data_IF_458334461380
#
_entry.id   IF_458334461380
#
_cell.length_a   1.000
_cell.length_b   1.000
_cell.length_c   1.000
_cell.angle_alpha   90.00
_cell.angle_beta   90.00
_cell.angle_gamma   90.00
#
_symmetry.space_group_name_H-M   'P 1'
#
loop_
_entity.id
_entity.type
_entity.pdbx_description
1 polymer ?
#
# COMPACT_ATOMS: atom_id res chain seq x y z
N UNK A 1 -23.57 0.77 7.99
CA UNK A 1 -22.13 0.57 7.26
C UNK A 1 -21.62 2.13 7.14
N UNK A 2 -20.45 2.24 7.67
CA UNK A 2 -19.95 3.28 7.78
C UNK A 2 -19.78 4.04 6.49
N UNK A 3 -20.33 5.16 6.10
CA UNK A 3 -20.43 5.76 4.82
C UNK A 3 -18.75 6.23 4.54
N UNK A 4 -17.93 6.55 5.48
CA UNK A 4 -16.70 6.91 5.17
C UNK A 4 -16.30 5.51 5.17
N UNK A 5 -15.82 4.36 5.52
CA UNK A 5 -15.10 3.73 5.03
C UNK A 5 -15.17 3.15 3.58
N UNK A 6 -16.73 3.23 3.20
CA UNK A 6 -16.60 3.28 1.66
C UNK A 6 -16.27 4.16 0.85
N UNK A 7 -16.08 5.31 1.48
CA UNK A 7 -15.16 6.57 1.21
C UNK A 7 -13.79 5.96 0.80
N UNK A 8 -12.80 5.50 2.20
CA UNK A 8 -11.38 5.33 2.11
C UNK A 8 -11.31 4.45 1.12
N UNK A 9 -11.96 3.20 0.64
CA UNK A 9 -11.53 1.97 -0.34
C UNK A 9 -11.32 2.43 -1.53
N UNK A 10 -12.63 3.63 -1.78
CA UNK A 10 -12.77 4.71 -3.74
C UNK A 10 -11.24 5.14 -3.42
N UNK A 11 -10.92 5.69 -2.06
CA UNK A 11 -10.15 6.82 -2.55
C UNK A 11 -8.75 6.46 -2.84
N UNK A 12 -8.55 4.88 -2.05
CA UNK A 12 -6.94 4.15 -2.10
C UNK A 12 -7.02 3.29 -3.32
N UNK A 13 -8.17 2.65 -4.06
CA UNK A 13 -8.45 2.31 -5.20
C UNK A 13 -7.75 3.09 -6.46
N UNK A 14 -8.33 4.73 -6.33
CA UNK A 14 -7.54 5.48 -7.11
C UNK A 14 -5.97 6.21 -7.10
N UNK A 15 -5.65 5.78 -6.04
CA UNK A 15 -4.29 6.30 -5.71
C UNK A 15 -3.15 4.73 -6.00
N UNK A 16 -4.10 3.95 -6.08
CA UNK A 16 -3.39 2.56 -6.31
C UNK A 16 -3.22 2.79 -8.18
N UNK A 17 -4.40 2.95 -8.77
CA UNK A 17 -4.71 3.72 -10.29
C UNK A 17 -3.63 4.30 -10.84
N UNK A 18 -3.18 5.43 -10.05
CA UNK A 18 -2.41 6.43 -10.04
C UNK A 18 -0.57 6.09 -9.62
N UNK A 19 -0.43 5.23 -8.78
CA UNK A 19 0.59 4.50 -8.44
C UNK A 19 1.37 3.61 -10.16
N UNK A 20 0.53 3.63 -10.76
CA UNK A 20 0.71 2.87 -11.94
C UNK A 20 1.54 3.55 -13.08
N UNK A 21 1.47 5.03 -13.07
CA UNK A 21 1.96 6.11 -13.77
C UNK A 21 3.32 6.82 -13.30
N UNK A 22 4.10 7.46 -13.67
CA UNK A 22 5.58 7.98 -13.18
C UNK A 22 5.23 9.18 -11.80
N UNK A 23 3.86 10.41 -13.00
CA UNK A 23 3.83 11.62 -12.27
C UNK A 23 2.87 11.01 -10.66
N UNK A 24 2.10 9.89 -10.87
CA UNK A 24 0.53 9.76 -9.56
C UNK A 24 2.10 9.05 -8.82
N UNK A 25 2.69 8.53 -8.77
CA UNK A 25 3.99 7.98 -8.11
C UNK A 25 4.72 8.83 -7.13
N UNK A 26 4.49 9.92 -8.01
CA UNK A 26 5.80 11.24 -7.37
C UNK A 26 4.63 12.32 -6.76
N UNK A 27 3.37 12.27 -7.18
CA UNK A 27 2.68 12.87 -6.22
C UNK A 27 2.66 12.34 -4.77
N UNK A 28 2.23 10.68 -5.12
CA UNK A 28 2.07 9.96 -3.38
C UNK A 28 2.88 10.16 -3.07
N UNK A 29 4.23 10.08 -2.92
CA UNK A 29 5.25 9.96 -2.23
C UNK A 29 5.55 11.46 -2.03
N UNK A 30 5.12 12.65 -2.58
CA UNK A 30 5.70 14.10 -2.18
C UNK A 30 4.10 14.47 -1.25
N UNK A 31 2.88 14.08 -1.66
CA UNK A 31 2.12 14.79 -0.45
C UNK A 31 1.82 13.80 0.57
N UNK A 32 2.62 12.52 1.04
CA UNK A 32 2.20 12.27 2.51
C UNK A 32 1.23 10.70 1.90
N UNK A 33 1.18 10.45 0.87
CA UNK A 33 0.44 9.54 0.58
C UNK A 33 1.53 8.00 1.18
N UNK A 34 2.19 7.76 1.16
CA UNK A 34 2.99 7.19 1.82
C UNK A 34 2.49 6.31 3.27
N UNK A 35 2.40 7.61 3.96
CA UNK A 35 1.90 7.14 5.46
C UNK A 35 0.69 6.71 5.40
N UNK A 36 -0.35 7.79 4.70
CA UNK A 36 -1.74 6.62 4.57
C UNK A 36 -1.87 5.76 4.01
N UNK A 37 -1.15 5.28 3.02
CA UNK A 37 -1.38 3.74 2.55
C UNK A 37 -0.86 2.62 3.70
N UNK A 38 -0.15 3.02 4.60
CA UNK A 38 0.84 2.14 5.08
C UNK A 38 -0.27 1.67 6.43
N UNK A 39 -1.32 2.95 6.92
CA UNK A 39 -2.44 2.74 7.98
C UNK A 39 -3.49 1.80 7.26
N UNK A 40 -3.90 2.27 5.79
CA UNK A 40 -4.77 1.35 5.03
C UNK A 40 -4.34 0.25 4.61
N UNK A 41 -2.88 -0.43 5.09
CA UNK A 41 -2.84 -1.95 5.11
C UNK A 41 -2.97 -2.03 6.57
N UNK A 42 -3.15 -1.38 7.58
CA UNK A 42 -3.24 -2.01 8.72
C UNK A 42 -4.67 -2.17 8.91
N UNK A 43 -5.55 -0.99 9.09
CA UNK A 43 -7.01 -0.59 9.62
C UNK A 43 -7.81 -0.74 8.07
N UNK A 44 -7.80 -0.80 7.03
CA UNK A 44 -8.53 -0.90 5.67
C UNK A 44 -9.54 -2.07 5.52
N UNK A 45 -10.38 -1.71 5.07
CA UNK A 45 -11.05 -3.37 4.50
C UNK A 45 -10.36 -4.06 3.80
N UNK A 46 -10.69 -5.13 3.83
CA UNK A 46 -10.40 -6.47 3.05
C UNK A 46 -9.68 -5.67 1.49
N UNK A 47 -10.17 -4.90 0.81
CA UNK A 47 -10.36 -4.39 -0.03
C UNK A 47 -9.38 -3.29 -0.26
N UNK A 48 -9.53 -2.05 0.74
CA UNK A 48 -8.72 -1.29 0.99
C UNK A 48 -7.46 -1.82 1.51
N UNK A 49 -7.21 -2.74 2.05
CA UNK A 49 -5.54 -3.36 2.09
C UNK A 49 -5.03 -3.85 0.85
N UNK A 50 -5.85 -4.69 -0.09
CA UNK A 50 -5.44 -5.22 -1.15
C UNK A 50 -5.08 -3.98 -2.16
N UNK A 51 -5.46 -3.01 -2.26
CA UNK A 51 -5.28 -1.72 -3.14
C UNK A 51 -4.08 -1.05 -2.48
N UNK A 52 -4.20 -1.06 -1.12
CA UNK A 52 -2.68 -0.16 -0.09
C UNK A 52 -1.57 -1.31 -0.91
N UNK A 53 -1.65 -2.34 -0.32
CA UNK A 53 -0.32 -2.78 -0.71
C UNK A 53 -0.31 -2.70 -1.98
N UNK A 54 -0.88 -2.79 -2.94
CA UNK A 54 -0.58 -2.98 -4.74
C UNK A 54 0.16 -1.35 -5.00
N UNK A 55 -0.28 -0.33 -4.14
CA UNK A 55 0.16 1.15 -4.65
C UNK A 55 1.59 0.91 -3.86
N UNK A 56 1.91 0.89 -2.67
CA UNK A 56 3.29 0.74 -2.08
C UNK A 56 4.27 0.11 -2.56
N UNK A 57 3.69 -1.50 -3.03
CA UNK A 57 4.60 -2.22 -3.89
C UNK A 57 4.75 -1.66 -5.60
N UNK A 58 3.84 -0.79 -6.13
CA UNK A 58 4.47 0.09 -7.48
C UNK A 58 5.29 1.05 -6.77
N UNK A 59 5.13 1.96 -5.66
CA UNK A 59 6.21 2.78 -5.52
C UNK A 59 7.76 1.93 -5.22
N UNK A 60 7.52 0.95 -4.15
CA UNK A 60 8.60 0.59 -4.25
C UNK A 60 9.21 -0.18 -5.33
N UNK A 61 9.48 -0.87 -6.26
CA UNK A 61 9.17 -0.94 -7.23
C UNK A 61 10.27 -0.06 -8.01
N UNK A 62 9.72 0.92 -8.15
CA UNK A 62 10.05 2.14 -9.02
C UNK A 62 11.12 3.13 -7.95
N UNK A 63 11.73 3.26 -6.54
CA UNK A 63 12.36 3.78 -6.18
C UNK A 63 12.97 3.16 -4.67
N UNK A 64 14.22 3.02 -4.62
CA UNK A 64 14.96 2.54 -3.05
C UNK A 64 14.55 3.89 -2.59
N UNK A 65 14.50 4.91 -2.65
CA UNK A 65 14.18 6.52 -2.09
C UNK A 65 12.09 6.00 -1.29
N UNK A 66 11.94 5.38 -1.92
CA UNK A 66 10.14 5.09 -1.52
C UNK A 66 10.21 3.91 -0.92
N UNK A 67 10.70 2.66 -1.15
CA UNK A 67 11.27 1.74 -0.68
C UNK A 67 11.58 1.90 1.10
N UNK A 68 12.31 2.98 0.97
CA UNK A 68 13.14 3.44 2.20
C UNK A 68 12.15 3.86 3.45
N UNK A 69 11.10 5.05 2.59
CA UNK A 69 10.02 5.21 3.37
C UNK A 69 9.24 4.87 3.62
N UNK A 70 8.51 3.70 3.11
CA UNK A 70 8.05 2.55 3.67
C UNK A 70 8.17 1.72 4.88
N UNK A 71 9.17 1.47 4.33
CA UNK A 71 10.22 0.70 5.75
C UNK A 71 10.03 1.86 6.99
N UNK A 72 10.10 2.62 7.01
CA UNK A 72 10.11 3.67 7.79
C UNK A 72 8.77 3.99 8.78
N UNK A 73 7.92 4.22 7.50
CA UNK A 73 6.46 4.26 8.47
C UNK A 73 5.84 2.98 8.92
N UNK A 74 6.69 1.64 9.15
CA UNK A 74 6.79 0.29 9.99
C UNK A 74 5.28 -0.68 8.95
N UNK A 75 5.84 -0.39 7.79
CA UNK A 75 4.60 -1.30 6.93
C UNK A 75 5.08 -2.72 7.15
N UNK A 76 6.07 -3.61 7.64
CA UNK A 76 6.48 -4.50 7.52
C UNK A 76 5.65 -5.09 8.73
N UNK A 77 5.38 -5.08 9.83
CA UNK A 77 4.19 -5.81 10.91
C UNK A 77 2.92 -6.03 9.89
N UNK A 78 2.03 -4.75 9.73
CA UNK A 78 1.19 -4.94 8.46
C UNK A 78 0.88 -5.40 7.85
N UNK A 79 2.10 -5.74 6.89
CA UNK A 79 2.06 -6.43 5.65
C UNK A 79 2.95 -8.06 6.33
N UNK A 80 3.39 -8.10 7.10
CA UNK A 80 3.12 -9.71 7.43
C UNK A 80 1.96 -11.21 7.81
N UNK A 81 1.17 -9.48 8.54
CA UNK A 81 -0.38 -10.04 9.07
C UNK A 81 -1.32 -10.16 7.62
N UNK A 82 -1.23 -9.28 6.93
CA UNK A 82 -1.73 -9.67 5.54
C UNK A 82 -1.53 -10.54 4.84
N UNK A 83 0.17 -10.82 4.32
CA UNK A 83 0.45 -12.05 3.71
C UNK A 83 -0.16 -13.15 4.39
N UNK A 84 -0.29 -13.23 6.03
CA UNK A 84 -0.91 -14.36 6.22
C UNK A 84 -2.59 -14.64 6.59
N UNK A 85 -3.30 -13.52 6.39
CA UNK A 85 -4.96 -13.53 6.79
C UNK A 85 -5.24 -12.87 6.21
N UNK A 86 -4.89 -12.56 4.73
CA UNK A 86 -5.61 -11.21 3.78
C UNK A 86 -5.92 -12.48 3.11
N UNK A 87 -6.86 -11.44 1.77
CA UNK A 87 -7.49 -12.02 0.86
C UNK A 87 -6.54 -13.19 0.11
N UNK A 88 -6.57 -14.15 -0.89
CA UNK A 88 -5.41 -14.53 -1.90
C UNK A 88 -4.62 -13.41 -2.22
N UNK A 89 -5.44 -12.80 -3.41
CA UNK A 89 -4.84 -11.59 -3.61
C UNK A 89 -4.24 -10.19 -2.99
N UNK A 90 -4.75 -9.69 -1.69
CA UNK A 90 -4.20 -9.48 -0.76
C UNK A 90 -2.82 -9.95 -0.27
N UNK A 91 -2.71 -11.87 0.08
CA UNK A 91 -1.39 -12.16 0.83
C UNK A 91 -0.24 -11.50 -0.69
N UNK A 92 -0.74 -12.55 -1.84
CA UNK A 92 0.51 -12.07 -2.73
C UNK A 92 1.53 -10.94 -2.99
N UNK A 93 -0.09 -9.46 -2.73
CA UNK A 93 1.00 -8.39 -2.99
C UNK A 93 1.69 -8.15 -1.71
N UNK A 94 1.27 -8.53 -0.63
CA UNK A 94 2.27 -8.37 0.71
C UNK A 94 3.25 -9.14 0.55
N UNK A 95 3.42 -10.23 0.15
CA UNK A 95 4.28 -11.30 0.26
C UNK A 95 4.91 -10.97 -1.07
N UNK A 96 4.68 -10.20 -2.05
CA UNK A 96 5.55 -9.70 -3.35
C UNK A 96 6.46 -8.13 -2.22
N UNK A 97 5.68 -7.31 -1.93
CA UNK A 97 6.21 -6.54 -1.18
C UNK A 97 7.14 -6.38 0.01
N UNK A 98 7.21 -7.69 0.59
CA UNK A 98 7.92 -8.01 1.83
C UNK A 98 9.34 -8.05 0.88
N UNK A 99 9.78 -9.16 0.21
CA UNK A 99 10.30 -9.31 -0.66
C UNK A 99 11.44 -8.39 -1.63
N UNK A 100 10.15 -7.12 -1.90
CA UNK A 100 11.12 -5.63 -2.05
C UNK A 100 11.83 -4.88 -1.10
N UNK A 101 11.38 -5.47 0.23
CA UNK A 101 11.31 -4.51 1.53
C UNK A 101 12.79 -4.88 2.01
N UNK A 102 13.20 -6.40 1.26
CA UNK A 102 13.87 -7.31 2.34
C UNK A 102 15.09 -7.60 1.32
N UNK A 103 15.42 -6.39 0.46
CA UNK A 103 16.86 -6.25 0.00
C UNK A 103 17.18 -5.01 -0.06
#
# INVERSE_FOLDING_TARGET
>A
MDPAAGMIDKAVAVLANLSTIPEGKTAIGQEGGIPCLVEAVELGSARGKEHAAAALLQLCTSSDRYCSMVQREGAVPPLVVLSQYGTPRAQKKAESLLRVLSK
#
